data_IF_043058105109
#
_entry.id   IF_043058105109
#
_cell.length_a   1.000
_cell.length_b   1.000
_cell.length_c   1.000
_cell.angle_alpha   90.00
_cell.angle_beta   90.00
_cell.angle_gamma   90.00
#
_symmetry.space_group_name_H-M   'P 1'
#
loop_
_entity.id
_entity.type
_entity.pdbx_description
1 polymer ?
#
# COMPACT_ATOMS: atom_id res chain seq x y z
N UNK A 1 33.16 -12.82 -20.81
CA UNK A 1 31.87 -13.96 -21.29
C UNK A 1 30.71 -13.25 -20.37
N UNK A 2 30.02 -12.31 -20.69
CA UNK A 2 29.26 -11.27 -20.51
C UNK A 2 27.98 -12.00 -20.37
N UNK A 3 28.08 -11.23 -18.87
CA UNK A 3 26.89 -11.64 -17.82
C UNK A 3 26.04 -10.77 -18.33
N UNK A 4 24.91 -10.71 -19.07
CA UNK A 4 23.75 -9.66 -19.63
C UNK A 4 23.33 -8.75 -17.91
N UNK A 5 23.70 -7.43 -17.76
CA UNK A 5 23.04 -6.76 -16.59
C UNK A 5 21.55 -6.59 -17.32
N UNK A 6 20.73 -7.69 -17.63
CA UNK A 6 19.32 -7.27 -18.17
C UNK A 6 18.72 -7.79 -17.76
N UNK A 7 19.03 -9.10 -16.92
CA UNK A 7 17.68 -10.25 -16.55
C UNK A 7 16.98 -9.60 -15.08
N UNK A 8 17.06 -9.19 -14.55
CA UNK A 8 16.00 -8.29 -13.54
C UNK A 8 15.38 -7.22 -13.85
N UNK A 9 16.00 -6.32 -14.56
CA UNK A 9 15.32 -5.62 -14.99
C UNK A 9 13.94 -6.01 -16.30
N UNK A 10 14.73 -6.40 -17.42
CA UNK A 10 13.94 -7.25 -18.14
C UNK A 10 12.46 -7.86 -17.12
N UNK A 11 12.91 -8.98 -16.12
CA UNK A 11 12.27 -9.45 -15.30
C UNK A 11 11.18 -8.87 -14.47
N UNK A 12 11.37 -7.75 -13.76
CA UNK A 12 10.28 -6.70 -13.33
C UNK A 12 9.42 -5.78 -14.36
N UNK A 13 10.01 -5.49 -15.77
CA UNK A 13 9.55 -4.48 -16.62
C UNK A 13 8.52 -5.37 -17.23
N UNK A 14 8.36 -6.92 -17.30
CA UNK A 14 7.78 -7.62 -18.03
C UNK A 14 7.01 -8.70 -17.08
N UNK A 15 7.00 -8.49 -15.83
CA UNK A 15 6.26 -9.17 -14.83
C UNK A 15 5.71 -7.70 -13.77
N UNK A 16 4.68 -7.38 -14.56
CA UNK A 16 4.08 -6.48 -13.68
C UNK A 16 3.46 -6.76 -11.70
N UNK A 17 3.71 -7.94 -11.91
CA UNK A 17 2.88 -8.38 -10.99
C UNK A 17 4.04 -8.73 -9.64
N UNK A 18 5.43 -8.77 -10.12
CA UNK A 18 6.36 -8.25 -8.85
C UNK A 18 6.56 -6.93 -8.07
N UNK A 19 5.97 -6.38 -9.14
CA UNK A 19 6.13 -4.58 -8.76
C UNK A 19 4.57 -4.33 -7.86
N UNK A 20 3.59 -5.21 -7.43
CA UNK A 20 2.21 -5.13 -7.25
C UNK A 20 2.46 -4.40 -5.72
N UNK A 21 1.60 -3.39 -5.30
CA UNK A 21 1.32 -2.29 -4.64
C UNK A 21 -0.05 -2.10 -3.90
N UNK A 22 -0.42 -3.11 -3.05
CA UNK A 22 -1.73 -3.81 -2.70
C UNK A 22 -2.88 -2.61 -2.52
N UNK A 23 -1.96 -1.22 -1.77
CA UNK A 23 -2.68 -0.51 -1.14
C UNK A 23 -3.36 0.43 -2.25
N UNK A 24 -2.70 0.38 -3.42
CA UNK A 24 -3.33 0.74 -4.91
C UNK A 24 -4.93 0.73 -5.24
N UNK A 25 -5.41 -0.68 -4.70
CA UNK A 25 -6.30 -1.71 -4.93
C UNK A 25 -7.80 -0.82 -4.46
N UNK A 26 -7.48 -0.22 -3.25
CA UNK A 26 -8.24 0.52 -1.79
C UNK A 26 -8.10 1.60 -2.26
N UNK A 27 -8.17 2.14 -3.52
CA UNK A 27 -8.85 3.48 -4.61
C UNK A 27 -10.23 3.30 -4.83
N UNK A 28 -10.78 3.65 -3.87
CA UNK A 28 -11.99 4.39 -3.89
C UNK A 28 -12.67 5.17 -5.20
N UNK A 29 -14.17 4.88 -5.46
CA UNK A 29 -14.42 5.77 -6.63
C UNK A 29 -14.99 7.34 -5.89
N UNK A 30 -14.23 8.42 -6.67
CA UNK A 30 -14.31 9.95 -5.73
C UNK A 30 -15.79 10.39 -6.27
N UNK A 31 -16.28 10.23 -7.58
CA UNK A 31 -17.48 10.18 -7.72
C UNK A 31 -18.68 9.97 -7.51
N UNK A 32 -18.68 8.64 -6.92
CA UNK A 32 -19.42 7.52 -6.39
C UNK A 32 -19.48 8.09 -4.83
N UNK A 33 -18.39 8.07 -4.20
CA UNK A 33 -18.65 8.98 -3.03
C UNK A 33 -18.60 9.98 -2.75
N UNK A 34 -18.99 10.73 -3.26
CA UNK A 34 -19.37 12.65 -3.18
C UNK A 34 -21.18 12.66 -3.30
N UNK A 35 -21.36 11.35 -4.13
CA UNK A 35 -22.95 11.31 -4.84
C UNK A 35 -23.82 10.66 -3.18
N UNK A 36 -23.03 9.43 -3.32
CA UNK A 36 -24.12 8.70 -1.81
C UNK A 36 -23.16 9.34 -0.39
N UNK A 37 -22.43 10.48 -0.49
CA UNK A 37 -22.46 11.00 1.07
C UNK A 37 -23.46 12.34 1.05
N UNK A 38 -24.05 12.66 -0.68
CA UNK A 38 -25.09 13.86 -0.52
C UNK A 38 -26.44 12.97 0.15
N UNK A 39 -26.90 12.16 -0.47
CA UNK A 39 -27.63 11.02 -0.33
C UNK A 39 -27.64 10.92 1.76
N UNK A 40 -26.80 10.88 1.66
CA UNK A 40 -26.32 9.91 3.47
C UNK A 40 -26.61 11.57 4.34
N UNK A 41 -26.37 12.37 3.91
CA UNK A 41 -26.32 13.80 4.61
C UNK A 41 -27.77 14.19 4.21
N UNK A 42 -28.68 13.62 3.56
CA UNK A 42 -29.88 14.26 3.50
C UNK A 42 -30.95 12.44 3.72
N UNK A 43 -30.52 12.00 4.72
CA UNK A 43 -30.97 10.74 5.75
C UNK A 43 -31.70 9.38 4.55
N UNK A 44 -31.16 9.69 3.12
CA UNK A 44 -32.25 8.25 2.69
C UNK A 44 -31.01 7.53 2.25
N UNK A 45 -29.83 7.17 2.96
CA UNK A 45 -29.15 6.29 3.08
C UNK A 45 -28.55 5.77 4.09
N UNK A 46 -28.49 4.74 5.09
CA UNK A 46 -27.95 4.67 6.56
C UNK A 46 -26.38 4.19 6.60
N UNK A 47 -26.71 3.58 5.44
CA UNK A 47 -24.93 3.38 5.84
C UNK A 47 -24.26 3.24 4.15
N UNK A 48 -23.18 4.19 3.90
CA UNK A 48 -22.63 4.44 2.83
C UNK A 48 -21.86 3.40 2.34
N UNK A 49 -21.99 2.80 1.23
CA UNK A 49 -21.22 1.97 0.62
C UNK A 49 -19.84 1.91 0.35
N UNK A 50 -18.82 1.60 0.57
CA UNK A 50 -17.59 2.05 0.69
C UNK A 50 -17.03 0.80 -0.44
N UNK A 51 -17.31 1.75 -1.23
CA UNK A 51 -16.99 0.47 -2.96
C UNK A 51 -15.39 1.07 -3.63
N UNK A 52 -14.67 0.14 -4.13
CA UNK A 52 -13.57 0.18 -4.75
C UNK A 52 -13.30 -0.49 -5.47
N UNK A 53 -13.57 0.32 -6.95
CA UNK A 53 -13.77 -0.49 -8.25
C UNK A 53 -12.41 -1.09 -8.78
N UNK A 54 -10.99 -0.75 -8.04
CA UNK A 54 -10.14 -1.55 -9.04
C UNK A 54 -10.32 -2.83 -8.10
N UNK A 55 -10.69 -3.34 -6.97
CA UNK A 55 -11.30 -4.52 -6.89
C UNK A 55 -12.12 -5.51 -7.33
N UNK A 56 -12.99 -4.88 -8.16
CA UNK A 56 -13.75 -5.44 -9.31
C UNK A 56 -12.96 -6.42 -9.85
N UNK A 57 -11.71 -5.66 -10.43
CA UNK A 57 -11.13 -6.40 -11.81
C UNK A 57 -10.56 -7.61 -11.70
N UNK A 58 -11.25 -8.68 -11.29
CA UNK A 58 -10.99 -10.01 -11.04
C UNK A 58 -9.86 -10.47 -12.39
N UNK A 59 -9.92 -9.90 -13.41
CA UNK A 59 -9.12 -10.56 -14.60
C UNK A 59 -8.00 -10.09 -14.04
N UNK A 60 -7.69 -8.81 -13.99
CA UNK A 60 -6.31 -8.13 -13.65
C UNK A 60 -5.65 -8.84 -12.36
N UNK A 61 -6.62 -9.63 -11.32
CA UNK A 61 -5.28 -10.13 -10.38
C UNK A 61 -5.37 -11.96 -10.80
N UNK A 62 -5.94 -12.59 -11.42
CA UNK A 62 -5.70 -13.22 -12.23
C UNK A 62 -4.44 -13.44 -13.18
N UNK A 63 -4.66 -12.33 -14.05
CA UNK A 63 -3.61 -12.05 -15.29
C UNK A 63 -2.28 -12.01 -13.97
N UNK A 64 -1.98 -11.95 -12.92
CA UNK A 64 -0.95 -11.35 -11.93
C UNK A 64 -0.57 -12.28 -11.85
N UNK A 65 -1.77 -13.58 -11.29
CA UNK A 65 -1.39 -14.41 -10.57
C UNK A 65 -1.01 -15.95 -11.49
N UNK A 66 -1.26 -15.59 -13.08
CA UNK A 66 -0.53 -16.23 -13.76
C UNK A 66 1.17 -15.86 -14.34
N UNK A 67 1.20 -14.61 -14.33
CA UNK A 67 2.61 -14.54 -14.48
C UNK A 67 3.42 -14.62 -12.96
N UNK A 68 2.77 -14.19 -11.97
CA UNK A 68 3.69 -15.00 -10.94
C UNK A 68 4.36 -16.20 -11.26
N UNK A 69 3.06 -17.16 -11.38
CA UNK A 69 3.35 -18.24 -11.84
C UNK A 69 3.93 -19.00 -12.55
N UNK A 70 4.20 -18.29 -13.73
CA UNK A 70 5.13 -18.46 -14.89
C UNK A 70 6.88 -18.16 -14.62
N UNK A 71 6.61 -17.10 -13.68
CA UNK A 71 7.83 -16.60 -13.33
C UNK A 71 8.28 -17.23 -12.41
N UNK A 72 7.28 -18.13 -11.53
CA UNK A 72 8.46 -19.49 -10.80
C UNK A 72 8.52 -20.24 -11.77
N UNK A 73 8.63 -20.70 -12.24
CA UNK A 73 8.83 -21.86 -13.47
C UNK A 73 9.93 -21.42 -14.21
N UNK A 74 9.83 -20.25 -14.56
CA UNK A 74 11.48 -19.79 -15.10
C UNK A 74 12.88 -20.00 -13.91
N UNK A 75 12.19 -19.37 -12.60
CA UNK A 75 13.67 -19.58 -11.54
C UNK A 75 14.04 -20.62 -11.37
N UNK A 76 12.82 -21.91 -11.13
CA UNK A 76 12.84 -23.41 -10.43
C UNK A 76 14.05 -23.88 -11.83
N UNK A 77 13.79 -23.32 -13.31
CA UNK A 77 14.76 -23.87 -14.58
C UNK A 77 15.30 -22.85 -14.56
N UNK A 78 16.24 -22.17 -13.94
CA UNK A 78 17.32 -21.26 -14.41
C UNK A 78 18.61 -22.15 -13.60
N UNK A 79 19.63 -21.66 -13.62
CA UNK A 79 20.95 -21.42 -13.63
C UNK A 79 21.04 -20.79 -12.12
N UNK A 80 20.14 -20.30 -11.31
CA UNK A 80 20.69 -19.32 -10.35
C UNK A 80 21.69 -20.42 -9.16
N UNK A 81 22.15 -19.59 -8.37
CA UNK A 81 22.88 -20.15 -7.13
C UNK A 81 21.25 -19.91 -6.14
N UNK A 82 21.97 -20.98 -4.74
CA UNK A 82 20.87 -21.44 -4.30
C UNK A 82 19.94 -19.89 -3.32
N UNK A 83 20.86 -18.97 -3.01
CA UNK A 83 20.87 -17.85 -2.26
C UNK A 83 20.02 -17.10 -2.96
N UNK A 84 20.20 -16.65 -4.56
CA UNK A 84 20.06 -16.24 -5.22
C UNK A 84 18.05 -17.02 -5.58
N UNK A 85 18.30 -17.63 -5.84
CA UNK A 85 16.76 -18.83 -5.69
C UNK A 85 16.13 -19.05 -4.42
N UNK A 86 16.37 -18.84 -3.62
CA UNK A 86 15.80 -18.22 -2.47
C UNK A 86 15.14 -16.72 -2.10
N UNK A 87 15.97 -16.12 -2.61
CA UNK A 87 15.10 -14.34 -2.41
C UNK A 87 14.08 -14.35 -3.41
N UNK A 88 14.69 -15.12 -4.68
CA UNK A 88 13.65 -14.97 -5.64
C UNK A 88 12.29 -15.91 -5.20
N UNK A 89 12.10 -17.09 -4.79
CA UNK A 89 10.67 -18.24 -4.33
C UNK A 89 10.30 -17.14 -3.10
N UNK A 90 11.33 -16.67 -1.92
CA UNK A 90 10.29 -15.69 -1.14
C UNK A 90 9.69 -14.68 -1.31
N UNK A 91 9.97 -13.78 -2.35
CA UNK A 91 9.48 -12.62 -3.09
C UNK A 91 8.41 -13.16 -3.83
N UNK A 92 8.25 -13.92 -4.60
CA UNK A 92 6.89 -14.43 -5.42
C UNK A 92 6.32 -15.15 -4.41
N UNK A 93 6.07 -16.22 -3.43
CA UNK A 93 5.60 -16.28 -2.38
C UNK A 93 4.98 -15.29 -2.14
N UNK A 94 5.68 -14.33 -1.55
CA UNK A 94 4.99 -13.38 -0.67
C UNK A 94 3.68 -12.43 -1.82
N UNK A 95 4.42 -11.98 -3.32
CA UNK A 95 3.45 -11.45 -3.89
C UNK A 95 2.38 -12.11 -4.55
N UNK A 96 2.53 -13.77 -4.31
CA UNK A 96 1.46 -14.37 -4.95
C UNK A 96 0.12 -14.17 -3.18
N UNK A 97 0.92 -14.28 -1.95
CA UNK A 97 -0.32 -14.14 -0.54
C UNK A 97 -1.52 -12.50 -0.86
N UNK A 98 -0.13 -11.70 -1.32
CA UNK A 98 -0.94 -10.48 -1.57
C UNK A 98 -1.85 -10.22 -2.67
N UNK A 99 -2.06 -11.44 -3.78
CA UNK A 99 -2.87 -11.55 -4.44
C UNK A 99 -4.13 -12.60 -3.71
N UNK A 100 -3.81 -13.01 -3.30
CA UNK A 100 -4.90 -14.03 -2.66
C UNK A 100 -5.55 -12.82 -1.22
N UNK A 101 -4.61 -11.95 -0.74
CA UNK A 101 -5.66 -11.27 -0.04
C UNK A 101 -6.12 -10.34 -0.95
N UNK A 102 -6.00 -9.71 -2.37
CA UNK A 102 -7.16 -9.12 -2.93
C UNK A 102 -7.93 -9.88 -3.62
N UNK A 103 -8.02 -10.82 -3.92
CA UNK A 103 -9.18 -11.87 -4.17
C UNK A 103 -10.54 -11.73 -3.20
N UNK A 104 -9.77 -12.03 -1.78
CA UNK A 104 -10.80 -11.82 -0.61
C UNK A 104 -11.18 -10.48 -0.05
N UNK A 105 -10.41 -9.53 -0.29
CA UNK A 105 -11.09 -7.90 -0.68
C UNK A 105 -11.77 -7.69 -1.69
N UNK A 106 -11.75 -8.70 -2.71
CA UNK A 106 -12.49 -8.36 -3.76
C UNK A 106 -14.15 -8.68 -3.37
N UNK A 107 -14.22 -9.94 -2.98
CA UNK A 107 -15.33 -10.86 -2.17
C UNK A 107 -16.20 -9.78 -1.27
N UNK A 108 -15.13 -9.38 -0.42
CA UNK A 108 -15.32 -8.49 0.54
C UNK A 108 -16.44 -7.19 -0.27
N UNK A 109 -15.47 -6.68 -0.70
CA UNK A 109 -16.16 -5.34 -1.81
C UNK A 109 -17.62 -5.91 -2.23
N UNK A 110 -18.15 -6.47 -2.41
CA UNK A 110 -19.61 -6.83 -3.18
C UNK A 110 -20.22 -8.23 -2.67
N UNK A 111 -20.80 -8.26 -1.32
CA UNK A 111 -21.11 -9.13 -0.64
C UNK A 111 -22.10 -9.98 -1.44
N UNK A 112 -22.43 -10.75 -1.68
CA UNK A 112 -24.36 -11.08 -2.49
C UNK A 112 -25.12 -10.89 -1.11
N UNK A 113 -24.86 -11.12 -0.07
CA UNK A 113 -26.02 -11.23 1.35
C UNK A 113 -25.33 -10.87 2.66
N UNK A 114 -25.77 -10.90 3.50
CA UNK A 114 -25.12 -10.42 4.78
C UNK A 114 -24.30 -11.68 5.55
N UNK A 115 -24.83 -12.75 5.03
CA UNK A 115 -24.14 -14.12 5.31
C UNK A 115 -22.47 -14.31 4.93
N UNK A 116 -22.83 -13.72 3.77
CA UNK A 116 -21.42 -13.62 2.54
C UNK A 116 -20.58 -12.60 3.27
N UNK A 117 -21.21 -11.60 3.56
CA UNK A 117 -20.49 -10.04 4.26
C UNK A 117 -19.87 -11.06 5.75
N UNK A 118 -20.21 -11.29 6.32
CA UNK A 118 -19.92 -11.69 7.64
C UNK A 118 -18.45 -12.47 7.65
N UNK A 119 -18.83 -13.73 6.28
CA UNK A 119 -17.58 -14.54 6.13
C UNK A 119 -16.46 -14.09 4.91
N UNK A 120 -16.96 -13.10 4.36
CA UNK A 120 -15.52 -12.29 3.46
C UNK A 120 -14.97 -11.95 4.58
N UNK A 121 -15.55 -11.25 5.81
CA UNK A 121 -15.25 -10.16 6.87
C UNK A 121 -14.05 -10.87 7.12
N UNK A 122 -14.53 -11.77 7.52
CA UNK A 122 -14.18 -13.11 8.39
C UNK A 122 -12.19 -13.34 7.70
N UNK A 123 -12.52 -13.68 6.72
CA UNK A 123 -11.95 -14.63 5.53
C UNK A 123 -10.60 -13.10 5.44
N UNK A 124 -10.89 -12.12 5.40
CA UNK A 124 -10.05 -10.82 4.71
C UNK A 124 -9.17 -10.56 5.91
N UNK A 125 -9.90 -10.93 7.48
CA UNK A 125 -9.09 -10.41 8.66
C UNK A 125 -7.94 -11.37 8.52
N UNK A 126 -8.64 -12.71 8.39
CA UNK A 126 -7.46 -13.38 8.56
C UNK A 126 -6.41 -14.04 7.81
N UNK A 127 -6.79 -13.74 6.15
CA UNK A 127 -6.00 -13.43 5.28
C UNK A 127 -4.96 -12.44 5.63
N UNK A 128 -5.49 -10.98 5.99
CA UNK A 128 -4.72 -9.63 6.29
C UNK A 128 -3.57 -10.24 7.42
N UNK A 129 -4.10 -11.06 8.57
CA UNK A 129 -2.81 -11.10 9.57
C UNK A 129 -2.15 -12.44 9.03
N UNK A 130 -2.64 -13.17 8.30
CA UNK A 130 -1.68 -14.09 7.81
C UNK A 130 -0.17 -13.51 6.80
N UNK A 131 -0.23 -12.32 6.13
CA UNK A 131 0.57 -11.24 5.14
C UNK A 131 1.29 -10.27 6.26
N UNK A 132 0.51 -9.51 6.84
CA UNK A 132 1.00 -8.23 8.06
C UNK A 132 0.97 -8.63 9.39
N UNK A 133 0.71 -9.84 9.36
CA UNK A 133 0.86 -10.38 11.05
C UNK A 133 -0.67 -9.88 12.08
N UNK A 134 -0.27 -9.88 12.89
CA UNK A 134 -1.80 -8.89 13.88
C UNK A 134 -0.82 -7.31 14.29
N UNK A 135 -1.69 -6.71 14.43
CA UNK A 135 -1.56 -4.92 14.65
C UNK A 135 -0.74 -4.95 15.97
N UNK A 136 0.05 -4.38 16.10
CA UNK A 136 0.56 -3.75 17.46
C UNK A 136 -0.35 -3.31 18.50
N UNK A 137 -1.26 -3.78 19.56
CA UNK A 137 -1.92 -3.68 20.34
C UNK A 137 -1.74 -1.86 21.09
N UNK A 138 -0.65 -1.89 20.84
CA UNK A 138 -0.41 0.05 21.25
C UNK A 138 -0.52 0.75 20.25
N UNK A 139 -0.33 0.47 18.90
CA UNK A 139 -0.51 1.16 17.98
C UNK A 139 -1.95 1.21 17.10
N UNK A 140 -2.88 -0.16 17.64
CA UNK A 140 -4.13 -0.12 17.83
C UNK A 140 -4.96 1.13 18.45
N UNK A 141 -4.73 1.02 19.85
CA UNK A 141 -5.15 2.02 20.65
C UNK A 141 -4.59 3.59 20.27
N UNK A 142 -3.54 3.78 19.63
CA UNK A 142 -2.97 4.93 19.51
C UNK A 142 -3.60 5.13 18.07
N UNK A 143 -4.18 4.58 17.31
CA UNK A 143 -4.98 4.79 15.87
C UNK A 143 -6.33 5.37 16.49
N UNK A 144 -7.00 4.06 17.22
CA UNK A 144 -8.56 4.85 17.57
C UNK A 144 -8.13 5.81 18.18
N UNK A 145 -7.55 6.57 18.88
CA UNK A 145 -7.13 7.59 20.08
C UNK A 145 -7.61 8.78 18.74
N UNK A 146 -6.83 8.82 17.93
CA UNK A 146 -6.46 9.57 16.88
C UNK A 146 -8.17 9.55 16.06
N UNK A 147 -8.59 8.31 15.65
CA UNK A 147 -9.42 8.42 15.25
C UNK A 147 -10.52 9.25 16.32
N UNK A 148 -10.88 8.94 17.68
CA UNK A 148 -11.83 9.32 18.66
C UNK A 148 -11.56 11.05 18.65
N UNK A 149 -10.34 11.73 19.00
CA UNK A 149 -9.99 12.87 18.74
C UNK A 149 -10.45 13.81 17.58
N UNK A 150 -10.50 13.51 16.31
CA UNK A 150 -10.88 13.60 15.48
C UNK A 150 -12.37 14.00 15.37
N UNK A 151 -13.32 12.91 15.81
CA UNK A 151 -14.38 12.21 15.65
C UNK A 151 -14.70 13.52 16.58
N UNK A 152 -14.67 13.50 18.47
CA UNK A 152 -14.68 14.45 19.26
C UNK A 152 -14.69 15.56 19.29
N UNK A 153 -14.07 16.04 18.10
CA UNK A 153 -13.73 17.93 17.21
C UNK A 153 -14.74 18.40 17.05
N UNK A 154 -15.40 17.57 16.65
CA UNK A 154 -17.51 18.08 16.14
C UNK A 154 -18.36 17.71 17.10
N UNK A 155 -19.16 18.81 16.63
CA UNK A 155 -20.85 19.08 17.21
C UNK A 155 -21.24 17.99 15.92
N UNK A 156 -22.10 17.15 16.61
CA UNK A 156 -23.05 16.00 15.95
C UNK A 156 -24.50 16.74 16.72
N UNK A 157 -25.20 16.28 14.84
CA UNK A 157 -27.23 16.88 15.38
C UNK A 157 -27.51 15.78 15.41
N UNK A 158 -29.06 15.06 15.63
CA UNK A 158 -29.58 14.85 14.86
C UNK A 158 -29.51 13.46 14.77
N UNK A 159 -29.59 12.91 13.67
CA UNK A 159 -28.88 10.95 13.77
C UNK A 159 -27.89 11.02 13.10
N UNK A 160 -27.08 12.38 13.31
CA UNK A 160 -25.22 12.33 13.45
C UNK A 160 -24.59 11.78 14.46
N UNK A 161 -25.73 12.34 15.99
CA UNK A 161 -25.12 11.50 17.31
C UNK A 161 -24.91 10.17 17.52
N UNK A 162 -26.12 9.12 16.65
CA UNK A 162 -26.84 7.96 16.66
C UNK A 162 -25.57 7.36 16.20
N UNK A 163 -25.09 7.67 15.31
CA UNK A 163 -23.81 7.33 14.10
C UNK A 163 -22.48 7.38 14.94
N UNK A 164 -22.59 8.45 15.63
CA UNK A 164 -21.19 8.82 16.60
C UNK A 164 -21.08 8.14 17.35
N UNK A 165 -22.15 7.61 18.38
CA UNK A 165 -22.39 6.52 19.55
C UNK A 165 -21.84 4.97 18.90
N UNK A 166 -22.76 4.47 17.68
CA UNK A 166 -22.47 3.44 17.17
C UNK A 166 -20.54 3.25 16.41
N UNK A 167 -20.19 4.05 16.01
CA UNK A 167 -18.99 3.84 16.03
C UNK A 167 -17.72 3.96 16.93
N UNK A 168 -18.14 4.46 18.13
CA UNK A 168 -17.36 4.76 19.39
C UNK A 168 -17.31 3.51 19.99
N UNK A 169 -18.69 2.50 19.61
CA UNK A 169 -19.14 1.50 20.75
C UNK A 169 -17.98 0.61 20.03
N UNK A 170 -18.55 0.32 18.38
CA UNK A 170 -17.30 -0.04 17.54
C UNK A 170 -15.92 -0.37 18.02
N UNK A 171 -15.48 1.24 17.67
CA UNK A 171 -14.38 1.25 18.64
C UNK A 171 -13.40 0.72 19.63
N UNK A 172 -14.74 0.69 20.90
CA UNK A 172 -14.15 0.12 22.19
C UNK A 172 -14.10 -1.11 21.82
N UNK A 173 -14.83 -2.30 20.68
CA UNK A 173 -14.63 -3.01 21.13
C UNK A 173 -13.21 -4.00 20.96
N UNK A 174 -12.38 -2.94 19.73
CA UNK A 174 -10.92 -2.85 19.25
C UNK A 174 -10.24 -2.75 20.04
N UNK A 175 -9.82 -2.23 20.93
CA UNK A 175 -9.07 -1.21 21.55
C UNK A 175 -8.78 -2.45 23.52
N UNK A 176 -7.78 -2.61 23.44
CA UNK A 176 -7.41 -3.63 24.68
C UNK A 176 -7.22 -2.39 25.94
N UNK A 177 -6.94 -1.59 26.19
CA UNK A 177 -6.64 -0.36 26.68
C UNK A 177 -7.82 0.30 27.12
N UNK A 178 -8.23 1.08 27.90
CA UNK A 178 -9.42 1.87 28.60
C UNK A 178 -9.06 2.96 28.20
N UNK A 179 -7.60 3.11 28.69
CA UNK A 179 -6.90 4.54 28.40
C UNK A 179 -6.56 5.09 27.23
N UNK A 180 -6.82 5.25 26.23
CA UNK A 180 -6.60 5.73 24.51
C UNK A 180 -6.14 6.98 24.63
N UNK A 181 -4.60 6.89 24.73
CA UNK A 181 -4.10 7.86 24.20
C UNK A 181 -3.72 7.73 23.43
N UNK A 182 -3.90 9.07 21.95
CA UNK A 182 -3.64 9.00 20.34
C UNK A 182 -1.88 8.58 20.45
N UNK A 183 -2.00 8.34 19.20
CA UNK A 183 -0.18 8.13 18.76
C UNK A 183 0.63 9.53 19.44
N UNK A 184 1.75 8.41 19.69
CA UNK A 184 2.51 9.23 20.78
C UNK A 184 2.97 10.55 19.38
N UNK A 185 2.81 11.70 19.53
CA UNK A 185 3.22 12.30 18.97
C UNK A 185 5.12 12.53 19.15
N UNK A 186 5.14 12.58 17.91
CA UNK A 186 7.08 12.92 17.34
C UNK A 186 7.59 14.17 18.33
N UNK A 187 8.36 13.78 19.06
CA UNK A 187 9.25 15.48 20.22
C UNK A 187 9.77 16.22 19.11
N UNK A 188 9.67 17.03 19.19
CA UNK A 188 10.39 18.06 18.02
C UNK A 188 11.99 17.63 17.79
N UNK A 189 12.13 17.09 18.83
CA UNK A 189 13.80 16.85 19.05
C UNK A 189 13.57 15.31 17.83
N UNK A 190 13.16 14.15 17.99
CA UNK A 190 12.58 13.01 16.87
C UNK A 190 12.56 13.73 15.34
N UNK A 191 11.42 14.71 15.27
CA UNK A 191 11.20 15.01 14.05
C UNK A 191 12.32 15.80 13.69
N UNK A 192 13.50 16.40 14.28
CA UNK A 192 14.47 17.11 13.63
C UNK A 192 15.24 16.44 13.44
N UNK A 193 15.67 15.20 14.17
CA UNK A 193 16.73 14.01 14.12
C UNK A 193 16.16 12.97 12.77
N UNK A 194 14.75 13.43 12.85
CA UNK A 194 14.27 11.83 11.72
C UNK A 194 14.38 12.74 9.84
N UNK A 195 14.47 14.24 10.20
CA UNK A 195 14.68 14.62 9.16
C UNK A 195 15.82 15.26 8.77
N UNK A 196 16.81 15.34 9.82
CA UNK A 196 18.22 15.07 9.30
C UNK A 196 18.69 13.47 8.55
N UNK A 197 18.13 12.50 9.55
CA UNK A 197 18.43 11.01 9.05
C UNK A 197 18.36 11.22 7.31
N UNK A 198 17.06 11.80 7.50
CA UNK A 198 16.18 11.70 5.61
C UNK A 198 17.26 12.28 4.97
N UNK A 199 17.58 13.32 5.42
CA UNK A 199 18.03 14.69 4.80
C UNK A 199 19.52 13.85 4.63
N UNK A 200 20.34 13.39 5.32
CA UNK A 200 21.49 12.51 5.13
C UNK A 200 21.40 10.99 4.65
N UNK A 201 20.51 10.36 4.63
CA UNK A 201 20.48 9.17 3.86
C UNK A 201 20.05 9.20 2.66
N UNK A 202 19.05 10.25 1.80
CA UNK A 202 18.74 10.26 0.46
C UNK A 202 18.76 12.08 0.34
N UNK A 203 19.87 12.65 0.77
CA UNK A 203 20.85 13.52 0.24
C UNK A 203 20.95 13.25 -1.53
N UNK A 204 21.53 12.08 -1.76
CA UNK A 204 22.01 11.88 -3.11
C UNK A 204 20.77 11.83 -4.07
N UNK A 205 19.97 11.04 -3.81
CA UNK A 205 18.49 10.92 -4.39
C UNK A 205 17.57 12.17 -4.42
N UNK A 206 17.79 12.93 -3.78
CA UNK A 206 16.95 14.24 -3.69
C UNK A 206 17.81 15.02 -4.83
N UNK A 207 19.03 15.03 -4.82
CA UNK A 207 19.21 15.52 -5.75
C UNK A 207 19.43 15.53 -7.08
N UNK A 208 19.36 14.00 -6.90
CA UNK A 208 19.44 13.23 -8.67
C UNK A 208 17.86 13.52 -8.67
N UNK A 209 16.93 13.58 -8.06
CA UNK A 209 15.36 13.81 -8.92
C UNK A 209 15.94 15.13 -8.66
N UNK A 210 16.14 16.59 -8.32
CA UNK A 210 15.70 17.56 -8.70
C UNK A 210 16.60 18.25 -10.05
N UNK A 211 17.74 17.39 -9.73
CA UNK A 211 18.78 17.63 -11.28
C UNK A 211 17.87 16.96 -12.70
N UNK A 212 17.56 15.75 -12.18
CA UNK A 212 17.12 15.28 -13.83
C UNK A 212 15.69 15.97 -14.28
N UNK A 213 15.05 16.28 -12.81
CA UNK A 213 13.29 17.55 -13.06
C UNK A 213 13.81 18.82 -13.84
N UNK A 214 15.38 19.19 -13.46
CA UNK A 214 15.44 20.42 -14.32
C UNK A 214 15.57 20.14 -15.86
N UNK A 215 16.12 18.63 -16.31
CA UNK A 215 16.16 18.75 -17.59
C UNK A 215 15.15 18.16 -17.90
N UNK A 216 14.26 17.91 -17.10
CA UNK A 216 12.55 17.37 -18.13
C UNK A 216 12.11 18.90 -18.10
N UNK A 217 12.03 20.09 -17.08
CA UNK A 217 11.08 20.99 -17.51
C UNK A 217 12.03 21.74 -18.50
N UNK A 218 13.16 21.80 -19.22
CA UNK A 218 13.82 22.23 -20.06
C UNK A 218 13.73 21.35 -21.35
N UNK A 219 13.10 20.21 -21.21
CA UNK A 219 12.88 19.48 -22.48
C UNK A 219 10.90 19.83 -22.27
N UNK A 220 10.45 20.03 -21.46
CA UNK A 220 8.56 20.24 -21.60
C UNK A 220 8.30 19.26 -21.65
N UNK A 221 8.81 18.50 -20.39
CA UNK A 221 8.60 17.45 -19.41
C UNK A 221 8.19 17.11 -18.25
N UNK A 222 6.56 16.57 -18.27
CA UNK A 222 5.97 16.80 -17.07
C UNK A 222 5.69 15.71 -16.19
N UNK A 223 5.91 14.53 -17.14
CA UNK A 223 5.94 12.96 -15.86
C UNK A 223 7.35 12.66 -16.24
N UNK A 224 7.72 11.84 -14.94
CA UNK A 224 8.92 10.64 -14.75
C UNK A 224 8.89 9.71 -15.66
N UNK A 225 9.20 9.36 -16.89
CA UNK A 225 9.27 8.31 -17.58
C UNK A 225 9.90 7.32 -17.04
N UNK A 226 10.25 5.91 -17.90
CA UNK A 226 10.99 4.59 -16.93
C UNK A 226 12.25 5.16 -17.41
N UNK A 227 12.79 5.66 -18.34
CA UNK A 227 14.10 6.23 -19.19
C UNK A 227 14.24 7.63 -17.70
N UNK A 228 13.54 8.18 -17.33
CA UNK A 228 14.11 9.42 -16.67
C UNK A 228 14.25 8.75 -15.16
N UNK A 229 13.36 7.92 -14.60
CA UNK A 229 13.46 7.46 -13.62
C UNK A 229 14.77 6.38 -13.17
N UNK A 230 15.11 5.66 -14.68
CA UNK A 230 16.90 5.40 -14.73
C UNK A 230 17.75 6.33 -14.46
N UNK A 231 17.52 7.57 -15.03
CA UNK A 231 18.19 8.97 -15.29
C UNK A 231 18.73 8.82 -13.48
N UNK A 232 17.96 9.07 -12.79
CA UNK A 232 17.53 9.20 -11.46
C UNK A 232 18.10 8.23 -10.79
N UNK A 233 17.93 7.11 -10.63
CA UNK A 233 18.93 6.15 -10.36
C UNK A 233 20.55 5.84 -10.34
N UNK A 234 20.82 6.30 -11.83
CA UNK A 234 21.95 6.36 -12.05
C UNK A 234 22.62 7.39 -11.49
N UNK A 235 22.19 8.30 -11.33
CA UNK A 235 22.75 9.62 -10.91
C UNK A 235 22.60 9.46 -9.19
N UNK A 236 21.70 9.34 -8.76
CA UNK A 236 22.05 8.67 -7.17
C UNK A 236 22.92 7.62 -6.35
N UNK A 237 22.81 6.53 -7.37
CA UNK A 237 24.25 6.29 -7.08
C UNK A 237 26.18 6.84 -7.55
N UNK A 238 25.75 7.38 -8.48
CA UNK A 238 26.59 8.55 -8.49
C UNK A 238 27.02 9.34 -7.67
N UNK A 239 26.17 9.97 -7.25
CA UNK A 239 26.12 11.06 -5.98
C UNK A 239 26.33 10.16 -4.76
N UNK A 240 26.14 8.77 -4.69
CA UNK A 240 26.23 8.43 -3.65
C UNK A 240 28.19 7.97 -3.28
N UNK A 241 28.89 7.56 -4.83
CA UNK A 241 30.07 7.22 -4.59
C UNK A 241 30.22 6.23 -5.02
N UNK A 242 29.06 5.13 -5.56
CA UNK A 242 29.29 3.65 -5.76
C UNK A 242 29.78 3.38 -7.44
N UNK A 243 29.86 4.30 -7.90
CA UNK A 243 30.43 4.59 -9.72
C UNK A 243 31.40 3.69 -9.97
N UNK A 244 32.15 2.91 -8.88
CA UNK A 244 33.03 1.49 -9.04
C UNK A 244 32.87 0.82 -8.32
N UNK A 245 32.50 -0.04 -7.52
CA UNK A 245 32.40 -1.42 -6.74
C UNK A 245 31.66 -2.13 -7.77
N UNK A 246 32.36 -2.50 -8.82
CA UNK A 246 32.06 -3.40 -10.06
C UNK A 246 32.56 -3.16 -11.30
N UNK A 247 33.79 -3.64 -11.51
CA UNK A 247 34.63 -3.51 -12.83
C UNK A 247 35.36 -4.56 -12.70
#
# INVERSE_FOLDING_TARGET
MNIEDGSIRRCIANNPGVALQTYEWFVGDAVQRRETRASFLDDQIVNPEGFYPRLDNVDELQQMDDELSHLRQMVESSDMDHAERDAYDCTLAYRQQEIDFLVTASELNRPENDDSLETSASDFNQRSRELYGRPQPSLVDGVVGEIRNKFNQKNFVGRAVELHDEINQTLDELVTNSDITGLPALSKDAEAYLTEQISRYFASERQAVTEVRKIMTNAGEVEFSPQRMLEVFKRAISLRGYDGVGA
#
